data_IF_168093746312
#
_entry.id   IF_168093746312
#
_cell.length_a   1.000
_cell.length_b   1.000
_cell.length_c   1.000
_cell.angle_alpha   90.00
_cell.angle_beta   90.00
_cell.angle_gamma   90.00
#
_symmetry.space_group_name_H-M   'P 1'
#
loop_
_entity.id
_entity.type
_entity.pdbx_description
1 polymer ?
#
# COMPACT_ATOMS: atom_id res chain seq x y z
N UNK A 1 -20.77 -10.79 -13.51
CA UNK A 1 -19.53 -10.57 -12.18
C UNK A 1 -19.27 -9.55 -12.63
N UNK A 2 -19.15 -8.99 -11.48
CA UNK A 2 -17.84 -8.06 -11.46
C UNK A 2 -16.41 -8.60 -10.78
N UNK A 3 -15.59 -7.99 -11.89
CA UNK A 3 -14.20 -9.19 -11.29
C UNK A 3 -13.26 -8.17 -10.31
N UNK A 4 -13.94 -7.40 -9.76
CA UNK A 4 -13.25 -6.36 -8.89
C UNK A 4 -13.18 -7.05 -7.64
N UNK A 5 -12.09 -6.65 -6.54
CA UNK A 5 -12.55 -7.32 -5.29
C UNK A 5 -13.19 -6.23 -4.48
N UNK A 6 -14.18 -6.45 -3.55
CA UNK A 6 -15.19 -5.53 -2.46
C UNK A 6 -14.58 -4.46 -2.02
N UNK A 7 -15.32 -3.41 -2.26
CA UNK A 7 -14.57 -1.88 -1.52
C UNK A 7 -13.78 -1.65 -0.63
N UNK A 8 -14.43 -2.31 0.24
CA UNK A 8 -13.48 -2.83 1.95
C UNK A 8 -11.97 -2.97 1.61
N UNK A 9 -12.10 -4.18 0.85
CA UNK A 9 -10.70 -4.81 0.75
C UNK A 9 -9.85 -4.18 -0.44
N UNK A 10 -10.58 -3.40 -1.54
CA UNK A 10 -9.33 -2.64 -2.10
C UNK A 10 -8.77 -1.36 -1.46
N UNK A 11 -9.43 -0.92 -0.97
CA UNK A 11 -8.57 0.33 0.21
C UNK A 11 -7.92 -0.47 1.37
N UNK A 12 -8.44 -1.12 2.47
CA UNK A 12 -7.77 -1.77 3.44
C UNK A 12 -6.52 -2.40 3.05
N UNK A 13 -6.90 -3.36 2.05
CA UNK A 13 -5.78 -4.23 1.75
C UNK A 13 -4.63 -3.51 1.05
N UNK A 14 -4.73 -2.16 0.17
CA UNK A 14 -3.67 -1.50 -0.13
C UNK A 14 -3.35 -0.67 1.08
N UNK A 15 -3.82 0.08 1.70
CA UNK A 15 -2.81 1.03 2.69
C UNK A 15 -1.92 0.32 3.89
N UNK A 16 -2.47 -1.29 4.26
CA UNK A 16 -2.17 -2.18 4.82
C UNK A 16 -0.25 -2.59 4.64
N UNK A 17 -0.75 -2.80 2.92
CA UNK A 17 0.77 -2.95 2.41
C UNK A 17 1.62 -1.70 1.97
N UNK A 18 2.19 -0.68 2.90
CA UNK A 18 2.50 0.72 2.69
C UNK A 18 3.10 0.98 3.95
N UNK A 19 4.20 0.96 4.61
CA UNK A 19 4.69 0.99 5.66
C UNK A 19 4.74 2.39 5.37
N UNK A 20 4.61 3.29 4.29
CA UNK A 20 4.29 4.80 4.95
C UNK A 20 2.64 4.93 5.68
N UNK A 21 1.73 4.76 5.31
CA UNK A 21 0.77 4.48 6.02
C UNK A 21 0.98 3.80 7.63
N UNK A 22 1.52 2.89 7.91
CA UNK A 22 1.93 2.23 9.06
C UNK A 22 2.54 3.33 10.12
N UNK A 23 3.82 4.27 9.27
CA UNK A 23 4.60 4.94 9.84
C UNK A 23 3.28 6.61 9.91
N UNK A 24 2.87 6.93 9.45
CA UNK A 24 1.32 7.91 9.42
C UNK A 24 0.79 7.96 10.35
N UNK A 25 -0.05 6.81 10.59
CA UNK A 25 -0.63 6.75 11.62
C UNK A 25 -0.29 5.65 12.66
N UNK A 26 0.89 5.86 13.16
CA UNK A 26 1.48 4.76 14.44
C UNK A 26 0.94 3.38 14.44
N UNK A 27 0.89 2.51 13.26
CA UNK A 27 0.62 1.63 13.53
C UNK A 27 1.57 0.41 14.01
N UNK A 28 1.02 -0.23 15.13
CA UNK A 28 2.17 -1.63 15.30
C UNK A 28 2.14 -2.78 15.39
N UNK A 29 2.55 -3.90 15.86
CA UNK A 29 2.65 -5.66 15.68
C UNK A 29 1.05 -5.75 16.32
N UNK A 30 0.23 -5.91 15.64
CA UNK A 30 -1.02 -6.59 16.81
C UNK A 30 -2.17 -4.94 16.02
N UNK A 31 -2.34 -4.47 15.54
CA UNK A 31 -2.92 -4.06 14.94
C UNK A 31 -3.07 -4.02 13.58
N UNK A 32 -4.81 -3.80 13.45
CA UNK A 32 -5.51 -4.27 11.87
C UNK A 32 -4.70 -4.07 10.86
N UNK A 33 -4.37 -2.85 10.49
CA UNK A 33 -2.97 -2.38 9.05
C UNK A 33 -1.86 -2.53 9.40
N UNK A 34 -0.89 -2.75 10.69
CA UNK A 34 -0.15 -3.11 10.60
C UNK A 34 0.70 -4.39 10.00
N UNK A 35 1.46 -4.38 9.09
CA UNK A 35 2.14 -5.28 8.08
C UNK A 35 3.36 -5.26 7.87
N UNK A 36 4.23 -6.51 8.87
CA UNK A 36 5.95 -6.38 9.31
C UNK A 36 6.55 -5.84 7.59
N UNK A 37 7.54 -4.97 7.93
CA UNK A 37 8.27 -4.72 6.32
C UNK A 37 8.31 -5.74 5.57
N UNK A 38 8.78 -7.01 5.87
CA UNK A 38 9.38 -8.12 5.06
C UNK A 38 8.49 -8.90 4.89
N UNK A 39 7.19 -8.54 5.07
CA UNK A 39 5.92 -9.21 4.57
C UNK A 39 5.34 -8.16 3.37
N UNK A 40 5.51 -7.17 3.27
CA UNK A 40 4.98 -6.17 2.51
C UNK A 40 5.47 -6.63 1.08
N UNK A 41 3.98 -6.77 0.08
CA UNK A 41 4.34 -7.00 -1.48
C UNK A 41 4.64 -5.96 -2.48
N UNK A 42 5.88 -5.03 -2.59
CA UNK A 42 6.01 -4.67 -3.40
C UNK A 42 5.64 -4.84 -4.87
N UNK A 43 4.91 -3.83 -5.57
CA UNK A 43 4.48 -4.29 -6.91
C UNK A 43 5.73 -3.88 -8.05
N UNK A 44 6.41 -2.71 -7.67
CA UNK A 44 7.33 -1.67 -8.50
C UNK A 44 8.39 -1.76 -7.69
N UNK A 45 9.68 -1.21 -8.47
CA UNK A 45 10.61 -0.77 -7.86
C UNK A 45 11.80 -2.53 -7.78
N UNK A 46 12.97 -1.81 -6.92
CA UNK A 46 13.64 -2.70 -7.36
C UNK A 46 13.65 -3.89 -5.97
N UNK A 47 12.64 -3.88 -4.77
CA UNK A 47 12.13 -4.10 -4.06
C UNK A 47 10.61 -5.45 -4.66
N UNK A 48 10.40 -5.48 -5.73
CA UNK A 48 9.24 -5.57 -6.31
C UNK A 48 9.43 -7.36 -5.94
N UNK A 49 7.77 -8.01 -5.63
CA UNK A 49 7.92 -9.40 -5.27
C UNK A 49 7.21 -10.17 -6.41
N UNK A 50 8.29 -10.64 -7.62
CA UNK A 50 7.91 -10.90 -8.59
C UNK A 50 8.78 -11.21 -9.62
N UNK A 51 8.66 -12.23 -10.83
CA UNK A 51 10.21 -12.59 -11.48
C UNK A 51 10.24 -11.26 -12.37
N UNK A 52 11.39 -10.58 -12.13
CA UNK A 52 12.24 -9.44 -12.89
C UNK A 52 12.13 -10.16 -14.77
N UNK A 53 11.07 -9.58 -15.32
CA UNK A 53 10.96 -9.62 -16.74
C UNK A 53 12.21 -9.08 -17.23
N UNK A 54 13.36 -9.54 -17.49
CA UNK A 54 14.12 -8.36 -18.14
C UNK A 54 14.32 -8.62 -19.74
N UNK A 55 12.80 -9.60 -20.46
CA UNK A 55 12.74 -9.75 -21.76
C UNK A 55 11.56 -9.91 -22.19
N UNK A 56 11.06 -8.50 -22.49
CA UNK A 56 9.55 -8.62 -23.25
C UNK A 56 9.74 -9.18 -24.52
N UNK A 57 9.20 -10.63 -25.05
CA UNK A 57 9.32 -10.64 -26.18
C UNK A 57 7.94 -10.30 -26.89
N UNK A 58 8.58 -8.91 -27.45
CA UNK A 58 7.56 -8.08 -28.13
C UNK A 58 7.60 -8.73 -29.77
N UNK A 59 6.66 -9.89 -29.44
CA UNK A 59 6.23 -10.48 -31.07
C UNK A 59 4.81 -10.05 -30.91
N UNK A 60 4.19 -9.36 -32.00
CA UNK A 60 3.06 -9.42 -32.19
C UNK A 60 2.18 -8.29 -31.51
N UNK A 61 2.04 -7.27 -31.40
CA UNK A 61 1.20 -5.86 -31.44
C UNK A 61 1.77 -4.81 -31.50
N UNK A 62 2.08 -4.11 -32.68
CA UNK A 62 2.70 -3.12 -33.29
C UNK A 62 1.90 -2.04 -33.50
N UNK A 63 0.33 -2.10 -32.59
CA UNK A 63 -0.38 -0.93 -33.37
C UNK A 63 -0.80 -0.57 -31.89
N UNK A 64 -0.56 0.84 -31.69
CA UNK A 64 -0.97 1.91 -30.50
C UNK A 64 0.37 2.06 -29.37
N UNK A 65 1.54 2.60 -29.37
CA UNK A 65 2.54 2.91 -28.68
C UNK A 65 2.86 4.71 -29.67
N UNK A 66 2.26 5.34 -28.65
CA UNK A 66 2.44 7.00 -28.64
C UNK A 66 2.56 7.28 -26.88
N UNK A 67 3.13 6.58 -26.24
CA UNK A 67 3.26 7.20 -24.62
C UNK A 67 4.18 7.54 -24.25
N UNK A 68 4.76 9.14 -24.32
CA UNK A 68 5.98 9.59 -24.06
C UNK A 68 6.42 9.81 -22.62
N UNK A 69 7.16 8.75 -21.95
CA UNK A 69 7.13 9.01 -20.60
C UNK A 69 8.50 9.74 -20.03
N UNK A 70 8.87 10.59 -21.17
CA UNK A 70 10.03 11.85 -20.47
C UNK A 70 10.09 12.61 -19.59
N UNK A 71 8.35 13.32 -19.35
CA UNK A 71 7.86 14.16 -17.77
C UNK A 71 7.32 12.96 -16.62
N UNK A 72 8.48 12.54 -16.21
CA UNK A 72 7.81 12.02 -14.80
C UNK A 72 8.70 13.46 -14.04
N UNK A 73 7.60 13.82 -13.53
CA UNK A 73 8.26 14.95 -11.58
C UNK A 73 9.57 14.26 -10.83
N UNK A 74 10.69 14.47 -11.13
CA UNK A 74 11.94 13.86 -9.69
C UNK A 74 11.00 14.56 -8.43
N UNK A 75 10.47 13.67 -7.57
CA UNK A 75 9.94 14.40 -6.21
C UNK A 75 11.64 13.92 -5.50
N UNK A 76 12.20 15.35 -5.53
CA UNK A 76 12.98 15.92 -4.35
C UNK A 76 12.55 15.17 -2.85
N UNK A 77 13.52 14.34 -2.61
CA UNK A 77 13.56 13.99 -0.91
C UNK A 77 13.87 14.89 -0.05
N UNK A 78 12.40 15.99 0.28
CA UNK A 78 12.52 16.82 1.92
C UNK A 78 12.83 15.66 2.70
N UNK A 79 13.85 15.70 3.22
CA UNK A 79 14.31 15.12 4.58
C UNK A 79 13.26 15.77 5.65
N UNK A 80 12.11 15.21 5.77
CA UNK A 80 11.24 16.13 6.98
C UNK A 80 12.02 15.46 8.40
N UNK A 81 12.53 16.14 8.91
CA UNK A 81 13.40 16.00 10.40
C UNK A 81 12.34 15.52 11.55
N UNK A 82 11.41 14.54 11.50
CA UNK A 82 10.26 14.30 12.89
C UNK A 82 11.09 13.92 14.35
N UNK A 83 12.08 15.00 14.78
CA UNK A 83 12.17 15.36 16.35
C UNK A 83 11.40 16.61 16.59
N UNK A 84 10.21 16.40 16.89
CA UNK A 84 9.72 16.74 17.61
C UNK A 84 8.43 17.07 17.35
N UNK A 85 6.81 16.06 17.30
CA UNK A 85 5.48 15.87 18.02
C UNK A 85 5.16 15.43 18.89
N UNK A 86 5.41 16.60 20.04
CA UNK A 86 4.64 16.15 21.33
C UNK A 86 3.11 16.61 21.36
N UNK A 87 2.46 15.81 20.35
CA UNK A 87 0.98 15.73 20.45
C UNK A 87 -0.43 14.98 20.86
N UNK A 88 -0.35 15.52 22.20
CA UNK A 88 -1.37 14.83 22.95
C UNK A 88 -2.92 14.39 22.40
N UNK A 89 -3.16 13.66 21.61
CA UNK A 89 -4.62 13.01 21.05
C UNK A 89 -5.46 11.89 21.74
N UNK A 90 -5.52 13.09 22.82
CA UNK A 90 -7.12 11.86 23.05
C UNK A 90 -8.36 11.69 21.94
N UNK A 91 -8.04 10.19 21.98
CA UNK A 91 -8.90 9.55 20.83
C UNK A 91 -9.68 8.57 21.57
N UNK A 92 -11.25 9.27 21.24
CA UNK A 92 -11.91 8.21 22.39
C UNK A 92 -12.18 7.00 21.98
N UNK A 93 -12.86 6.14 22.91
CA UNK A 93 -12.90 4.73 23.36
C UNK A 93 -14.24 4.54 22.54
N UNK A 94 -13.79 3.68 20.61
CA UNK A 94 -14.70 2.76 20.29
C UNK A 94 -15.12 1.49 21.44
N UNK A 95 -15.94 2.05 21.93
CA UNK A 95 -16.39 0.57 22.56
C UNK A 95 -17.30 0.07 21.48
N UNK A 96 -16.86 -1.66 20.96
CA UNK A 96 -18.13 -2.42 20.57
C UNK A 96 -17.34 -3.61 19.69
N UNK A 97 -17.23 -4.57 20.66
CA UNK A 97 -16.94 -5.91 19.96
C UNK A 97 -17.98 -6.55 19.03
N UNK A 98 -17.08 -6.86 17.67
CA UNK A 98 -18.22 -7.93 16.75
C UNK A 98 -18.62 -8.88 17.31
N UNK A 99 -19.71 -8.80 17.52
CA UNK A 99 -20.21 -10.38 17.52
C UNK A 99 -19.83 -11.58 16.59
N UNK A 100 -19.83 -13.03 17.15
CA UNK A 100 -19.01 -13.70 16.66
C UNK A 100 -19.80 -14.27 15.70
N UNK A 101 -19.36 -14.39 14.51
CA UNK A 101 -20.52 -15.09 12.69
C UNK A 101 -21.16 -16.33 13.47
N UNK A 102 -21.92 -16.65 13.75
CA UNK A 102 -22.69 -18.00 13.74
C UNK A 102 -22.96 -18.76 12.40
N UNK A 103 -22.00 -19.69 11.79
CA UNK A 103 -22.58 -20.63 11.10
C UNK A 103 -23.65 -21.73 10.91
N UNK A 104 -24.66 -21.03 10.13
CA UNK A 104 -25.67 -22.31 9.11
C UNK A 104 -25.60 -22.21 7.75
#
# INVERSE_FOLDING_TARGET
>A
NDPHSPDSIRVNGLVSQMPEFSRAFGCKAGDAHFVEPDRVCYLFGEKSTGQKVNTVNISENSADADVDYSESPVLEENNVDVSEVEGSGDYGQANEDPEPLTNE
#
